data_IF_017840117163
#
_entry.id   IF_017840117163
#
_cell.length_a   1.000
_cell.length_b   1.000
_cell.length_c   1.000
_cell.angle_alpha   90.00
_cell.angle_beta   90.00
_cell.angle_gamma   90.00
#
_symmetry.space_group_name_H-M   'P 1'
#
loop_
_entity.id
_entity.type
_entity.pdbx_description
1 polymer ?
#
# COMPACT_ATOMS: atom_id res chain seq x y z
N UNK A 1 3.05 -32.99 3.35
CA UNK A 1 2.71 -31.90 2.56
C UNK A 1 3.28 -30.48 3.16
N UNK A 2 4.72 -30.32 3.00
CA UNK A 2 5.00 -28.76 3.67
C UNK A 2 4.73 -27.77 3.59
N UNK A 3 4.12 -27.03 5.05
CA UNK A 3 3.36 -25.93 4.44
C UNK A 3 4.19 -24.54 3.95
N UNK A 4 3.67 -24.27 3.40
CA UNK A 4 4.49 -23.46 2.30
C UNK A 4 4.32 -21.95 3.22
N UNK A 5 5.43 -21.66 3.96
CA UNK A 5 5.72 -20.39 4.10
C UNK A 5 5.62 -18.64 3.41
N UNK A 6 4.23 -18.33 3.12
CA UNK A 6 4.48 -17.29 1.97
C UNK A 6 5.49 -15.93 2.24
N UNK A 7 5.46 -15.46 3.85
CA UNK A 7 6.21 -14.37 3.80
C UNK A 7 8.10 -14.97 3.57
N UNK A 8 8.41 -16.30 3.30
CA UNK A 8 9.39 -16.57 2.96
C UNK A 8 9.73 -17.00 1.64
N UNK A 9 8.57 -17.20 1.35
CA UNK A 9 8.47 -17.58 -0.41
C UNK A 9 8.77 -15.78 -1.40
N UNK A 10 7.67 -15.39 -0.46
CA UNK A 10 7.80 -13.97 -1.78
C UNK A 10 8.38 -12.71 -0.99
N UNK A 11 8.68 -12.63 -0.51
CA UNK A 11 9.43 -11.37 0.78
C UNK A 11 10.59 -12.40 1.38
N UNK A 12 11.20 -12.86 1.51
CA UNK A 12 12.28 -13.60 2.12
C UNK A 12 12.34 -13.86 3.75
N UNK A 13 11.09 -13.25 4.24
CA UNK A 13 11.27 -13.42 5.59
C UNK A 13 11.04 -14.40 6.19
N UNK A 14 12.18 -14.69 7.33
CA UNK A 14 12.22 -15.77 8.16
C UNK A 14 10.84 -16.48 9.08
N UNK A 15 10.12 -15.65 9.47
CA UNK A 15 8.99 -15.53 10.20
C UNK A 15 8.30 -16.03 9.86
N UNK A 16 7.20 -16.34 10.53
CA UNK A 16 5.70 -16.80 10.15
C UNK A 16 4.54 -15.82 10.33
N UNK A 17 4.87 -14.89 11.19
CA UNK A 17 3.98 -13.69 11.49
C UNK A 17 4.50 -12.61 11.53
N UNK A 18 4.66 -12.00 10.86
CA UNK A 18 5.58 -10.76 10.76
C UNK A 18 4.46 -9.60 11.22
N UNK A 19 5.18 -8.23 11.90
CA UNK A 19 4.35 -7.15 12.33
C UNK A 19 4.20 -6.18 10.97
N UNK A 20 3.11 -5.37 11.28
CA UNK A 20 3.39 -4.21 9.91
C UNK A 20 4.23 -3.83 9.49
N UNK A 21 5.23 -3.07 10.30
CA UNK A 21 6.37 -2.37 10.04
C UNK A 21 7.19 -3.66 9.29
N UNK A 22 7.55 -4.62 9.96
CA UNK A 22 8.57 -5.96 9.08
C UNK A 22 7.79 -6.33 7.72
N UNK A 23 6.71 -6.56 7.66
CA UNK A 23 5.59 -6.93 6.28
C UNK A 23 6.39 -5.97 5.32
N UNK A 24 6.10 -4.40 5.72
CA UNK A 24 6.84 -3.49 4.56
C UNK A 24 8.41 -3.46 4.48
N UNK A 25 9.00 -3.88 5.38
CA UNK A 25 10.37 -3.64 5.88
C UNK A 25 10.93 -2.23 6.33
N UNK A 26 9.83 -1.69 7.00
CA UNK A 26 9.90 -0.81 7.72
C UNK A 26 10.76 -0.83 9.24
N UNK A 27 11.41 0.35 9.69
CA UNK A 27 12.26 0.33 10.95
C UNK A 27 10.37 0.98 11.83
N UNK A 28 10.64 0.13 13.01
CA UNK A 28 9.54 0.42 14.27
C UNK A 28 9.30 1.71 14.50
N UNK A 29 8.03 2.27 14.15
CA UNK A 29 7.65 3.52 14.74
C UNK A 29 8.44 4.78 13.56
N UNK A 30 8.02 4.01 12.16
CA UNK A 30 8.51 4.83 10.94
C UNK A 30 7.14 6.07 11.40
N UNK A 31 7.39 7.42 10.75
CA UNK A 31 6.16 7.99 11.28
C UNK A 31 5.64 8.78 9.78
N UNK A 32 6.53 8.92 8.97
CA UNK A 32 5.99 9.49 7.46
C UNK A 32 5.48 8.52 6.37
N UNK A 33 4.69 9.00 6.37
CA UNK A 33 3.27 8.54 5.21
C UNK A 33 3.68 8.17 4.19
N UNK A 34 4.71 9.08 3.69
CA UNK A 34 5.20 9.08 2.21
C UNK A 34 6.07 7.98 2.27
N UNK A 35 7.33 7.59 3.39
CA UNK A 35 7.83 6.82 3.69
C UNK A 35 7.25 5.13 3.34
N UNK A 36 5.98 5.18 4.30
CA UNK A 36 5.18 4.39 4.18
C UNK A 36 4.62 3.60 3.23
N UNK A 37 3.71 4.47 2.19
CA UNK A 37 2.90 4.32 1.10
C UNK A 37 4.07 3.69 0.29
N UNK A 38 5.77 4.30 -0.12
CA UNK A 38 6.80 3.97 -0.85
C UNK A 38 6.86 2.34 -0.49
N UNK A 39 7.14 2.03 0.18
CA UNK A 39 7.56 0.60 0.86
C UNK A 39 6.36 -0.35 0.91
N UNK A 40 5.26 0.27 1.07
CA UNK A 40 3.94 -0.75 0.66
C UNK A 40 4.18 -1.00 -0.99
N UNK A 41 4.36 -0.32 -1.83
CA UNK A 41 3.95 0.08 -3.38
C UNK A 41 4.99 -1.27 -3.46
N UNK A 42 6.19 -1.09 -3.18
CA UNK A 42 7.41 -1.60 -3.59
C UNK A 42 7.60 -3.15 -3.19
N UNK A 43 7.13 -3.36 -1.56
CA UNK A 43 6.59 -4.99 -1.46
C UNK A 43 5.24 -5.52 -2.07
N UNK A 44 4.23 -4.68 -2.30
CA UNK A 44 3.16 -5.18 -3.54
C UNK A 44 3.97 -5.43 -4.65
N UNK A 45 5.07 -4.37 -5.64
CA UNK A 45 5.13 -4.99 -6.58
C UNK A 45 6.61 -6.02 -6.64
N UNK A 46 7.18 -6.78 -5.68
CA UNK A 46 8.24 -7.52 -5.45
C UNK A 46 7.05 -9.20 -5.16
N UNK A 47 5.58 -8.94 -4.91
CA UNK A 47 4.75 -9.85 -4.73
C UNK A 47 4.15 -10.17 -5.65
N UNK A 48 4.00 -8.98 -6.48
CA UNK A 48 3.32 -9.20 -8.03
C UNK A 48 4.56 -9.94 -9.30
N UNK A 49 5.70 -9.73 -8.91
CA UNK A 49 6.37 -10.25 -9.54
C UNK A 49 6.75 -11.20 -10.07
N UNK A 50 6.46 -12.06 -8.73
CA UNK A 50 5.99 -13.82 -9.10
C UNK A 50 4.95 -14.14 -8.83
N UNK A 51 3.88 -14.68 -10.21
CA UNK A 51 3.02 -15.23 -10.04
C UNK A 51 3.03 -16.56 -9.42
N UNK A 52 1.75 -16.60 -8.70
CA UNK A 52 1.81 -18.14 -7.50
C UNK A 52 1.25 -19.43 -8.61
N UNK A 53 1.80 -20.45 -7.94
CA UNK A 53 1.01 -21.61 -8.53
C UNK A 53 -0.20 -22.21 -8.00
N UNK A 54 -1.47 -22.63 -9.29
CA UNK A 54 -2.49 -22.60 -8.92
C UNK A 54 -3.09 -23.31 -7.09
N UNK A 55 -2.09 -23.96 -6.50
CA UNK A 55 -2.06 -24.35 -5.04
C UNK A 55 -2.06 -23.17 -3.99
N UNK A 56 -1.27 -22.33 -4.47
CA UNK A 56 -0.82 -21.19 -3.34
C UNK A 56 -1.35 -19.92 -3.96
N UNK A 57 -2.56 -19.83 -4.84
CA UNK A 57 -3.20 -18.76 -5.36
C UNK A 57 -3.77 -18.15 -4.12
N UNK A 58 -4.58 -18.55 -3.27
CA UNK A 58 -5.13 -18.17 -1.68
C UNK A 58 -3.97 -17.40 -0.70
N UNK A 59 -3.21 -18.20 -0.87
CA UNK A 59 -1.85 -17.67 0.09
C UNK A 59 -1.29 -16.21 -0.16
N UNK A 60 -1.25 -16.24 -2.15
CA UNK A 60 -0.68 -15.57 -2.47
C UNK A 60 -1.70 -13.84 -2.05
N UNK A 61 -3.14 -13.96 -2.26
CA UNK A 61 -3.96 -13.33 -2.38
C UNK A 61 -4.14 -12.56 -0.86
N UNK A 62 -3.91 -13.44 -0.08
CA UNK A 62 -4.19 -13.39 1.68
C UNK A 62 -3.07 -12.39 2.10
N UNK A 63 -1.56 -12.67 1.18
CA UNK A 63 -0.42 -11.74 1.12
C UNK A 63 -0.64 -10.74 0.88
N UNK A 64 -1.35 -10.22 -0.16
CA UNK A 64 -1.80 -8.73 -1.20
C UNK A 64 -3.04 -8.24 -0.25
N UNK A 65 -3.74 -8.72 0.46
CA UNK A 65 -4.66 -8.00 1.54
C UNK A 65 -3.80 -7.51 2.89
N UNK A 66 -3.08 -8.61 3.04
CA UNK A 66 -2.51 -8.42 4.71
C UNK A 66 -1.24 -7.06 4.46
N UNK A 67 -0.50 -6.67 3.12
CA UNK A 67 -0.02 -5.20 2.67
C UNK A 67 -0.59 -4.40 2.24
N UNK A 68 -1.95 -4.78 1.84
CA UNK A 68 -2.79 -3.43 2.07
C UNK A 68 -3.36 -2.89 3.10
N UNK A 69 -3.58 -4.10 4.16
CA UNK A 69 -4.40 -3.56 5.35
C UNK A 69 -2.92 -2.77 6.50
N UNK A 70 -2.22 -3.78 6.17
CA UNK A 70 -0.82 -2.49 6.56
C UNK A 70 -0.67 -1.01 6.40
N UNK A 71 -0.47 -0.86 4.95
CA UNK A 71 -0.61 0.15 4.37
C UNK A 71 -0.96 1.06 5.14
N UNK A 72 -2.92 0.85 5.27
CA UNK A 72 -4.44 1.65 5.49
C UNK A 72 -4.31 2.00 6.84
N UNK A 73 -3.28 0.65 7.76
CA UNK A 73 -3.61 1.26 9.47
C UNK A 73 -2.30 2.05 9.56
N UNK A 74 -0.52 2.04 8.80
CA UNK A 74 -0.04 2.68 9.64
C UNK A 74 0.32 4.30 8.65
N UNK A 75 -0.51 4.45 7.35
CA UNK A 75 -0.77 5.66 6.91
C UNK A 75 -1.57 6.62 7.63
N UNK A 76 -2.58 5.64 7.86
CA UNK A 76 -3.00 6.68 9.29
C UNK A 76 -2.61 7.12 10.65
N UNK A 77 -2.56 8.09 10.76
CA UNK A 77 -1.78 8.41 12.13
C UNK A 77 -2.36 8.19 13.58
N UNK A 78 -3.90 8.30 13.28
CA UNK A 78 -4.39 7.69 14.69
C UNK A 78 -4.71 6.46 14.81
N UNK A 79 -4.85 5.22 14.18
CA UNK A 79 -4.98 3.90 13.79
C UNK A 79 -3.18 3.21 14.12
N UNK A 80 -2.36 4.03 13.44
CA UNK A 80 -0.75 4.19 13.51
C UNK A 80 -0.90 3.81 15.42
N UNK A 81 -0.81 5.13 15.81
CA UNK A 81 -0.79 4.86 17.17
C UNK A 81 -1.68 4.06 18.20
N UNK A 82 -2.62 3.57 17.64
CA UNK A 82 -3.22 2.45 18.27
C UNK A 82 -2.67 1.07 17.89
N UNK A 83 -2.15 0.73 16.88
CA UNK A 83 -1.77 -0.27 16.72
C UNK A 83 0.08 -0.02 17.36
N UNK A 84 0.82 1.01 17.44
CA UNK A 84 1.99 1.11 18.09
C UNK A 84 1.84 1.16 19.79
N UNK A 85 0.78 1.87 20.32
CA UNK A 85 0.47 1.06 21.79
C UNK A 85 -0.02 -0.39 22.03
N UNK A 86 -0.66 -0.99 20.94
CA UNK A 86 -0.36 -2.51 21.22
C UNK A 86 0.86 -2.91 21.03
N UNK A 87 1.66 -2.76 20.03
CA UNK A 87 3.08 -3.36 19.66
C UNK A 87 3.66 -2.92 21.67
N UNK A 88 3.16 -1.93 22.17
CA UNK A 88 4.65 -1.21 23.54
C UNK A 88 5.52 -1.06 22.82
N UNK A 89 5.25 -0.23 21.29
CA UNK A 89 6.22 0.88 20.42
C UNK A 89 6.07 2.10 21.14
N UNK A 90 7.12 2.20 22.11
CA UNK A 90 6.31 4.35 22.56
C UNK A 90 7.17 4.82 21.12
N UNK A 91 6.15 5.85 20.59
CA UNK A 91 6.52 6.56 19.55
C UNK A 91 7.53 7.13 19.92
N UNK A 92 8.48 7.69 19.18
CA UNK A 92 9.57 8.15 19.73
C UNK A 92 9.44 9.55 19.31
N UNK A 93 8.90 10.62 20.38
CA UNK A 93 8.59 11.88 20.20
C UNK A 93 9.69 12.45 19.04
N UNK A 94 9.12 12.95 18.14
CA UNK A 94 10.27 13.79 17.70
C UNK A 94 11.27 14.43 18.42
N UNK A 95 12.45 14.19 18.67
CA UNK A 95 12.57 15.12 19.99
C UNK A 95 12.92 15.92 19.25
N UNK A 96 12.14 17.14 20.12
CA UNK A 96 12.16 18.42 19.67
C UNK A 96 13.71 19.16 19.69
N UNK A 97 15.10 18.74 18.84
CA UNK A 97 16.29 18.70 19.13
C UNK A 97 15.47 20.41 19.99
N UNK A 98 16.46 20.68 21.34
CA UNK A 98 16.29 21.98 22.13
C UNK A 98 17.29 22.40 20.57
N UNK A 99 17.09 23.35 20.45
CA UNK A 99 17.36 24.62 19.80
C UNK A 99 18.51 25.31 20.50
N UNK A 100 19.35 24.54 21.47
CA UNK A 100 20.16 25.24 22.07
C UNK A 100 21.70 25.30 21.19
N UNK A 101 21.13 26.86 20.43
CA UNK A 101 22.08 28.03 20.57
C UNK A 101 22.19 28.90 19.41
N UNK A 102 21.70 30.05 19.82
CA UNK A 102 21.38 30.95 19.11
C UNK A 102 22.61 31.13 18.31
N UNK A 103 23.32 30.99 17.18
CA UNK A 103 24.47 31.18 15.98
C UNK A 103 25.02 32.44 17.40
N UNK A 104 26.36 31.72 17.49
CA UNK A 104 27.84 32.88 17.36
C UNK A 104 27.51 33.78 16.52
N UNK A 105 27.79 35.54 16.85
CA UNK A 105 28.01 36.57 15.71
C UNK A 105 28.68 35.76 15.02
N UNK A 106 28.73 36.03 14.10
CA UNK A 106 29.97 35.85 12.92
C UNK A 106 30.77 36.79 13.22
N UNK A 107 32.38 36.57 12.78
CA UNK A 107 32.62 37.44 12.63
C UNK A 107 32.92 37.95 11.45
N UNK A 108 32.58 39.76 11.83
CA UNK A 108 32.61 40.51 10.44
C UNK A 108 34.15 39.96 9.42
N UNK A 109 33.94 39.60 8.57
CA UNK A 109 35.27 39.32 7.65
C UNK A 109 35.43 40.67 6.88
N UNK A 110 36.45 41.38 8.14
CA UNK A 110 36.80 42.41 6.98
C UNK A 110 37.53 42.59 5.81
N UNK A 111 36.92 42.94 4.88
CA UNK A 111 37.04 43.02 3.32
C UNK A 111 38.46 43.01 2.99
N UNK A 112 38.94 41.97 2.63
CA UNK A 112 40.07 41.69 2.08
C UNK A 112 39.97 42.09 0.48
N UNK A 113 41.11 43.56 0.41
CA UNK A 113 40.90 43.67 -0.85
C UNK A 113 41.55 42.55 -1.88
N UNK A 114 40.69 42.82 -3.27
CA UNK A 114 41.49 41.51 -4.27
C UNK A 114 42.52 41.67 -4.79
N UNK A 115 43.36 40.92 -4.79
CA UNK A 115 45.01 40.71 -5.02
C UNK A 115 45.41 40.00 -5.77
N UNK A 116 45.03 40.02 -6.91
CA UNK A 116 46.27 38.87 -7.99
C UNK A 116 46.25 37.77 -8.33
N UNK A 117 45.26 36.86 -9.31
CA UNK A 117 46.01 35.66 -9.05
C UNK A 117 47.21 35.11 -9.82
N UNK A 118 48.23 33.64 -9.71
CA UNK A 118 48.39 33.31 -10.70
C UNK A 118 48.07 32.47 -11.12
N UNK A 119 47.66 31.80 -12.29
CA UNK A 119 48.15 30.32 -13.10
C UNK A 119 48.65 29.10 -12.45
N UNK A 120 47.28 28.42 -13.32
CA UNK A 120 48.00 27.28 -14.04
C UNK A 120 47.87 26.06 -13.53
N UNK A 121 46.60 25.45 -13.14
CA UNK A 121 46.60 23.97 -13.09
C UNK A 121 45.40 23.35 -14.13
N UNK A 122 45.90 22.42 -14.87
CA UNK A 122 44.85 22.46 -16.18
C UNK A 122 43.87 20.66 -15.40
N UNK A 123 43.01 21.38 -16.10
CA UNK A 123 41.72 20.35 -15.47
C UNK A 123 41.75 19.28 -16.73
N UNK A 124 42.17 18.02 -16.67
CA UNK A 124 42.09 17.20 -17.59
C UNK A 124 40.63 17.26 -17.88
N UNK A 125 39.82 17.56 -19.27
CA UNK A 125 38.54 17.96 -20.01
C UNK A 125 38.11 16.73 -19.75
N UNK A 126 36.44 16.79 -18.75
CA UNK A 126 35.62 15.53 -19.12
C UNK A 126 35.11 15.56 -20.29
N UNK A 127 35.20 14.60 -21.10
CA UNK A 127 34.33 14.21 -22.27
C UNK A 127 32.50 14.63 -21.87
N UNK A 128 32.49 15.81 -22.67
CA UNK A 128 30.98 15.91 -22.25
C UNK A 128 29.91 14.89 -22.97
N UNK A 129 29.66 14.32 -22.22
CA UNK A 129 28.57 13.05 -22.84
C UNK A 129 27.30 13.95 -23.12
N UNK A 130 27.06 14.09 -24.35
CA UNK A 130 26.20 15.27 -24.51
C UNK A 130 24.55 14.10 -24.61
N UNK A 131 23.67 14.95 -24.10
CA UNK A 131 22.37 14.48 -24.37
C UNK A 131 21.80 14.10 -25.74
N UNK A 132 21.30 13.06 -25.38
CA UNK A 132 21.05 12.15 -26.85
C UNK A 132 19.55 12.06 -26.29
N UNK A 133 18.44 12.41 -26.51
CA UNK A 133 16.60 11.89 -26.75
C UNK A 133 16.87 11.43 -28.23
N UNK A 134 17.05 9.84 -28.22
CA UNK A 134 16.66 9.31 -29.27
C UNK A 134 15.23 9.32 -29.77
N UNK A 135 14.27 10.00 -29.44
CA UNK A 135 13.33 9.88 -30.35
C UNK A 135 12.99 9.15 -31.21
N UNK A 136 12.21 7.83 -31.62
CA UNK A 136 12.00 7.14 -32.28
C UNK A 136 10.54 6.96 -32.83
N UNK A 137 10.61 7.79 -33.50
CA UNK A 137 9.34 8.41 -33.95
C UNK A 137 9.62 8.00 -35.76
N UNK A 138 9.22 6.66 -36.10
CA UNK A 138 9.09 7.00 -37.65
C UNK A 138 8.06 6.54 -38.01
N UNK A 139 7.77 8.06 -39.11
CA UNK A 139 6.88 8.68 -39.75
C UNK A 139 7.79 8.87 -40.96
N UNK A 140 7.23 7.38 -42.31
CA UNK A 140 7.72 7.83 -43.80
C UNK A 140 6.50 6.90 -44.25
N UNK A 141 5.22 7.06 -45.24
CA UNK A 141 5.61 7.73 -45.96
C UNK A 141 4.22 7.80 -46.38
N UNK A 142 3.51 9.04 -46.98
CA UNK A 142 2.22 8.96 -47.53
C UNK A 142 2.01 8.48 -49.39
N UNK A 143 1.00 7.67 -49.91
CA UNK A 143 0.58 7.71 -51.46
C UNK A 143 -0.03 6.59 -51.99
N UNK A 144 -1.48 6.62 -52.19
CA UNK A 144 -2.01 5.59 -53.09
C UNK A 144 -3.19 4.82 -53.00
N UNK A 145 -4.56 5.02 -53.50
CA UNK A 145 -5.88 4.77 -52.86
C UNK A 145 -6.19 3.26 -54.19
N UNK A 146 -6.94 2.92 -53.56
CA UNK A 146 -8.14 1.90 -54.65
C UNK A 146 -9.00 1.18 -53.61
N UNK A 147 -10.04 0.67 -54.61
CA UNK A 147 -11.42 0.64 -53.74
C UNK A 147 -11.64 -0.92 -53.92
N UNK A 148 -12.67 -1.02 -52.97
CA UNK A 148 -13.67 -2.25 -52.76
C UNK A 148 -13.52 -3.08 -52.22
N UNK A 149 -14.87 -3.30 -51.03
CA UNK A 149 -15.66 -4.18 -51.01
C UNK A 149 -15.36 -5.14 -49.62
N UNK A 150 -16.60 -5.81 -48.45
CA UNK A 150 -17.55 -4.70 -47.96
C UNK A 150 -18.07 -5.11 -46.56
N UNK A 151 -18.71 -3.92 -46.51
CA UNK A 151 -19.75 -4.01 -45.14
C UNK A 151 -20.00 -5.53 -44.76
N UNK A 152 -19.59 -5.69 -43.62
CA UNK A 152 -20.13 -6.42 -42.29
C UNK A 152 -20.19 -5.88 -40.77
N UNK A 153 -21.59 -5.22 -41.09
CA UNK A 153 -21.99 -4.70 -39.76
C UNK A 153 -23.36 -5.64 -38.90
N UNK A 154 -23.00 -6.04 -37.83
CA UNK A 154 -23.43 -6.65 -36.92
C UNK A 154 -23.12 -6.59 -35.60
N UNK A 155 -23.97 -6.29 -34.45
CA UNK A 155 -25.08 -5.48 -33.96
C UNK A 155 -25.00 -4.95 -32.75
N UNK A 156 -24.69 -3.88 -32.57
CA UNK A 156 -24.93 -3.25 -31.00
C UNK A 156 -26.62 -3.33 -30.23
N UNK A 157 -26.37 -3.87 -29.78
CA UNK A 157 -27.47 -4.54 -28.87
C UNK A 157 -28.02 -3.47 -27.81
N UNK A 158 -28.42 -2.26 -27.70
CA UNK A 158 -28.82 -1.12 -26.46
C UNK A 158 -30.73 -1.79 -26.38
N UNK A 159 -30.85 -1.84 -24.86
CA UNK A 159 -31.81 -2.99 -24.47
C UNK A 159 -33.21 -1.11 -24.48
N UNK A 160 -34.10 -1.49 -25.15
CA UNK A 160 -35.03 -0.62 -25.47
C UNK A 160 -36.10 -0.97 -24.33
N UNK A 161 -36.36 0.60 -24.09
CA UNK A 161 -37.73 1.21 -23.02
C UNK A 161 -38.80 0.47 -23.51
N UNK A 162 -39.89 0.30 -23.35
CA UNK A 162 -41.15 0.38 -24.16
C UNK A 162 -41.69 1.70 -23.28
N UNK A 163 -42.90 2.05 -24.23
CA UNK A 163 -43.80 3.28 -23.77
C UNK A 163 -45.29 2.82 -23.20
N UNK A 164 -45.75 3.90 -23.07
CA UNK A 164 -46.72 3.80 -21.94
C UNK A 164 -48.19 3.58 -21.81
N UNK A 165 -48.94 2.76 -21.02
CA UNK A 165 -50.32 3.16 -20.81
C UNK A 165 -51.48 2.33 -21.49
N UNK A 166 -52.72 2.11 -21.10
CA UNK A 166 -53.33 2.79 -19.35
C UNK A 166 -54.35 1.68 -18.75
N UNK A 167 -54.78 2.36 -17.96
CA UNK A 167 -55.98 1.81 -16.78
C UNK A 167 -56.59 0.68 -16.57
N UNK A 168 -56.32 -0.01 -14.99
CA UNK A 168 -57.44 -0.08 -14.48
C UNK A 168 -57.19 -0.27 -13.08
N UNK A 169 -58.14 -0.01 -12.41
CA UNK A 169 -58.61 -0.38 -10.64
C UNK A 169 -57.63 -0.51 -9.52
N UNK A 170 -57.35 -0.08 -8.66
CA UNK A 170 -57.06 -0.15 -7.25
C UNK A 170 -58.26 -1.19 -6.65
N UNK A 171 -57.16 -2.07 -5.57
CA UNK A 171 -57.57 -1.12 -4.71
C UNK A 171 -56.49 -0.97 -3.26
N UNK A 172 -56.66 -0.03 -2.53
CA UNK A 172 -55.63 0.50 -1.30
C UNK A 172 -55.00 -0.74 -0.61
N UNK A 173 -54.15 -0.95 -0.37
CA UNK A 173 -52.64 -1.56 0.06
C UNK A 173 -52.01 -0.94 1.18
N UNK A 174 -52.11 -0.40 2.19
CA UNK A 174 -51.19 -0.13 2.75
C UNK A 174 -49.77 -0.55 2.90
N UNK A 175 -48.96 0.46 2.53
CA UNK A 175 -47.44 0.28 2.67
C UNK A 175 -46.93 -0.42 3.82
N UNK A 176 -46.52 -1.16 4.25
CA UNK A 176 -45.71 -1.37 5.18
C UNK A 176 -44.20 -0.46 4.95
N UNK A 177 -44.28 0.58 5.94
CA UNK A 177 -42.71 1.29 6.00
C UNK A 177 -41.83 0.14 6.49
N UNK A 178 -41.12 -0.26 5.64
CA UNK A 178 -39.82 -0.97 5.73
C UNK A 178 -38.85 0.38 6.21
N UNK A 179 -38.97 0.24 7.86
CA UNK A 179 -37.75 0.23 8.61
C UNK A 179 -36.32 -0.03 8.49
N UNK A 180 -35.89 0.56 7.31
CA UNK A 180 -34.11 0.23 6.87
C UNK A 180 -33.23 0.25 8.44
N UNK A 181 -33.63 -0.72 9.02
CA UNK A 181 -33.04 -0.85 9.86
C UNK A 181 -31.14 -1.22 9.29
N UNK A 182 -30.60 0.20 9.69
CA UNK A 182 -29.44 0.05 9.80
C UNK A 182 -28.41 -1.19 10.58
N UNK A 183 -28.64 -2.42 10.28
CA UNK A 183 -28.15 -3.37 11.01
C UNK A 183 -26.32 -3.16 11.30
N UNK A 184 -26.20 -2.24 12.72
CA UNK A 184 -24.79 -2.42 12.94
C UNK A 184 -24.15 -4.06 12.37
N UNK A 185 -23.45 -4.31 11.51
CA UNK A 185 -22.48 -5.75 11.00
C UNK A 185 -21.41 -5.33 11.98
N UNK A 186 -20.99 -4.26 12.39
CA UNK A 186 -19.84 -4.04 13.40
C UNK A 186 -19.44 -4.43 14.52
N UNK A 187 -20.87 -4.78 15.14
CA UNK A 187 -21.30 -5.43 16.45
C UNK A 187 -20.59 -7.13 16.26
N UNK A 188 -21.40 -7.95 15.59
CA UNK A 188 -21.04 -9.24 15.04
C UNK A 188 -19.68 -9.52 14.52
N UNK A 189 -19.11 -8.65 13.87
CA UNK A 189 -17.66 -8.77 13.42
C UNK A 189 -16.99 -8.78 15.07
N UNK A 190 -16.73 -7.88 15.70
CA UNK A 190 -16.53 -7.69 16.96
C UNK A 190 -16.59 -8.84 17.99
N UNK A 191 -17.62 -9.52 18.29
CA UNK A 191 -17.86 -10.37 18.87
C UNK A 191 -17.54 -11.51 18.27
N UNK A 192 -17.56 -11.65 17.27
CA UNK A 192 -16.62 -13.14 16.71
C UNK A 192 -14.94 -12.77 16.74
N UNK A 193 -14.36 -11.75 16.51
CA UNK A 193 -12.74 -11.54 16.98
C UNK A 193 -12.87 -11.89 18.44
N UNK A 194 -13.93 -11.29 19.37
CA UNK A 194 -13.35 -11.65 20.81
C UNK A 194 -13.68 -12.99 21.19
N UNK A 195 -14.50 -13.76 20.56
CA UNK A 195 -14.72 -15.56 21.24
C UNK A 195 -13.30 -16.37 20.57
N UNK A 196 -12.48 -15.76 19.07
CA UNK A 196 -11.62 -16.42 18.67
C UNK A 196 -10.27 -16.09 19.47
N UNK A 197 -10.15 -14.95 19.84
CA UNK A 197 -9.27 -14.27 20.88
C UNK A 197 -9.25 -14.96 21.87
N UNK A 198 -10.06 -15.22 21.96
CA UNK A 198 -10.63 -15.93 24.07
C UNK A 198 -10.48 -17.34 23.78
N UNK A 199 -10.57 -18.06 22.76
CA UNK A 199 -10.35 -19.31 22.56
C UNK A 199 -8.65 -20.03 22.59
N UNK A 200 -7.86 -18.99 21.68
CA UNK A 200 -6.59 -18.96 21.28
C UNK A 200 -6.14 -18.84 22.66
N UNK A 201 -6.11 -17.54 23.90
CA UNK A 201 -5.58 -17.54 25.06
C UNK A 201 -5.88 -18.89 26.10
N UNK A 202 -7.09 -19.65 26.02
CA UNK A 202 -7.84 -20.85 26.16
C UNK A 202 -6.39 -21.35 26.16
N UNK A 203 -6.16 -22.14 24.76
CA UNK A 203 -4.97 -22.91 24.35
C UNK A 203 -4.18 -22.92 25.03
N UNK A 204 -3.33 -21.82 24.55
CA UNK A 204 -2.21 -21.52 24.84
C UNK A 204 -1.49 -21.74 26.65
N UNK A 205 -2.70 -21.03 27.42
CA UNK A 205 -3.05 -21.22 28.79
C UNK A 205 -3.07 -22.57 29.28
N UNK A 206 -3.58 -23.59 28.63
CA UNK A 206 -4.02 -25.14 28.65
C UNK A 206 -2.80 -25.83 28.58
N UNK A 207 -2.15 -25.28 27.62
CA UNK A 207 -0.29 -26.16 26.97
C UNK A 207 0.88 -25.86 27.96
N UNK A 208 0.74 -24.49 28.15
CA UNK A 208 1.19 -23.94 29.71
C UNK A 208 1.28 -24.25 30.97
N UNK A 209 -0.70 -24.83 31.20
CA UNK A 209 -0.35 -25.61 32.20
C UNK A 209 -0.20 -27.24 32.27
N UNK A 210 -0.23 -27.94 31.25
CA UNK A 210 0.27 -28.93 30.82
C UNK A 210 1.75 -29.27 31.02
N UNK A 211 2.31 -28.57 30.67
CA UNK A 211 3.97 -28.91 31.30
C UNK A 211 4.26 -28.91 32.80
N UNK A 212 3.38 -28.24 33.37
CA UNK A 212 3.92 -28.45 34.77
C UNK A 212 3.44 -29.55 35.80
N UNK A 213 3.09 -30.59 35.15
CA UNK A 213 2.36 -31.76 35.79
C UNK A 213 2.86 -33.16 35.81
N UNK A 214 4.50 -32.73 35.26
CA UNK A 214 5.12 -34.52 34.93
C UNK A 214 6.58 -34.18 35.93
N UNK A 215 6.54 -33.07 36.94
CA UNK A 215 8.01 -32.72 37.43
C UNK A 215 7.41 -33.79 39.33
#
# INVERSE_FOLDING_TARGET
>A
MSELNPYRHWLGLPMAAPNHYELLGLSPGESNVTTIESAANHVRRQVCAVPPAAEHAAAWSSLLTEIELAESVLCHPARRADYEQQLGITPQAPMAQPVSSPPPPLPTMEARPFGAAPMGVAYPAYPANAAQPVSSATAVAPGGPDPMAPVGQLAATSPTSPPTAPTAAAPAVKAPKRKRTRSNNNLSMVLAMAAVGMLLVAVVVMINRGQGRNS
#
